data_IF_802994314209
#
_entry.id   IF_802994314209
#
_cell.length_a   1.000
_cell.length_b   1.000
_cell.length_c   1.000
_cell.angle_alpha   90.00
_cell.angle_beta   90.00
_cell.angle_gamma   90.00
#
_symmetry.space_group_name_H-M   'P 1'
#
loop_
_entity.id
_entity.type
_entity.pdbx_description
1 polymer ?
#
# COMPACT_ATOMS: atom_id res chain seq x y z
N UNK A 1 41.13 -10.84 -11.63
CA UNK A 1 40.68 -10.97 -12.27
C UNK A 1 38.83 -11.63 -13.12
N UNK A 2 38.12 -10.89 -13.31
CA UNK A 2 36.82 -11.31 -14.14
C UNK A 2 36.60 -10.73 -15.13
N UNK A 3 36.56 -11.44 -16.18
CA UNK A 3 36.35 -10.62 -17.62
C UNK A 3 35.07 -10.24 -17.88
N UNK A 4 34.99 -9.12 -18.49
CA UNK A 4 33.87 -8.39 -18.91
C UNK A 4 33.96 -8.37 -20.41
N UNK A 5 33.38 -9.39 -21.32
CA UNK A 5 33.28 -9.42 -22.93
C UNK A 5 31.98 -8.55 -23.44
N UNK A 6 32.68 -7.37 -23.74
CA UNK A 6 31.66 -6.53 -24.55
C UNK A 6 31.27 -7.18 -25.65
N UNK A 7 29.92 -7.33 -26.16
CA UNK A 7 29.78 -7.88 -27.90
C UNK A 7 29.35 -6.45 -28.40
N UNK A 8 30.49 -6.08 -29.41
CA UNK A 8 30.16 -4.54 -30.43
C UNK A 8 29.62 -5.18 -31.86
N UNK A 9 28.65 -4.66 -31.78
CA UNK A 9 27.92 -5.12 -33.12
C UNK A 9 28.05 -3.92 -34.53
N UNK A 10 28.90 -4.11 -35.24
CA UNK A 10 29.72 -3.57 -36.00
C UNK A 10 28.21 -3.32 -37.34
N UNK A 11 28.11 -1.70 -37.56
CA UNK A 11 27.60 -1.60 -39.06
C UNK A 11 27.92 -2.20 -39.85
N UNK A 12 27.43 -2.86 -41.01
CA UNK A 12 27.77 -2.95 -42.37
C UNK A 12 26.21 -3.27 -43.19
N UNK A 13 26.10 -2.22 -43.67
CA UNK A 13 24.77 -2.20 -44.63
C UNK A 13 25.25 -3.00 -46.10
N UNK A 14 24.06 -3.81 -46.65
CA UNK A 14 23.67 -3.69 -47.56
C UNK A 14 22.52 -4.29 -48.20
N UNK A 15 21.56 -3.52 -48.92
CA UNK A 15 20.69 -3.30 -50.02
C UNK A 15 19.55 -4.54 -50.30
N UNK A 16 18.25 -4.59 -49.90
CA UNK A 16 17.12 -4.39 -50.94
C UNK A 16 17.02 -6.13 -51.41
N UNK A 17 16.13 -6.82 -50.30
CA UNK A 17 14.89 -7.60 -51.10
C UNK A 17 14.06 -7.66 -50.18
N UNK A 18 12.54 -6.99 -49.03
CA UNK A 18 11.65 -7.66 -49.20
C UNK A 18 10.51 -6.73 -48.88
N UNK A 19 9.84 -5.89 -49.99
CA UNK A 19 8.34 -5.26 -49.43
C UNK A 19 7.79 -6.37 -49.16
N UNK A 20 6.76 -6.09 -48.49
CA UNK A 20 5.22 -6.71 -48.00
C UNK A 20 5.58 -8.36 -46.83
N UNK A 21 5.86 -7.31 -45.83
CA UNK A 21 5.16 -7.82 -44.81
C UNK A 21 4.68 -6.36 -43.89
N UNK A 22 3.51 -5.93 -43.82
CA UNK A 22 3.17 -4.63 -43.25
C UNK A 22 2.42 -5.40 -42.18
N UNK A 23 3.37 -6.30 -40.91
CA UNK A 23 2.42 -6.78 -40.47
C UNK A 23 1.66 -6.22 -39.19
N UNK A 24 0.63 -6.14 -39.52
CA UNK A 24 -0.71 -5.44 -38.58
C UNK A 24 -0.43 -4.94 -37.37
N UNK A 25 0.03 -3.84 -37.15
CA UNK A 25 -0.23 -3.21 -36.05
C UNK A 25 -1.85 -3.79 -35.22
N UNK A 26 -1.96 -4.76 -34.67
CA UNK A 26 -3.02 -5.01 -34.32
C UNK A 26 -3.10 -4.13 -33.15
N UNK A 27 -4.23 -3.34 -33.54
CA UNK A 27 -4.49 -2.66 -32.04
C UNK A 27 -4.76 -3.28 -30.95
N UNK A 28 -3.85 -2.91 -30.02
CA UNK A 28 -3.68 -3.47 -28.57
C UNK A 28 -4.98 -3.67 -27.98
N UNK A 29 -5.60 -4.18 -27.68
CA UNK A 29 -7.21 -4.01 -26.90
C UNK A 29 -6.37 -3.35 -25.48
N UNK A 30 -6.96 -2.07 -25.68
CA UNK A 30 -7.19 -1.00 -24.85
C UNK A 30 -8.18 -1.43 -23.68
N UNK A 31 -7.55 -2.52 -22.77
CA UNK A 31 -7.96 -2.74 -21.74
C UNK A 31 -8.81 -1.48 -20.80
N UNK A 32 -10.27 -1.11 -21.29
CA UNK A 32 -10.87 -0.12 -20.33
C UNK A 32 -10.91 -0.60 -19.02
N UNK A 33 -10.20 0.95 -18.07
CA UNK A 33 -9.76 0.58 -16.39
C UNK A 33 -11.13 0.23 -16.41
N UNK A 34 -11.56 -0.83 -15.29
CA UNK A 34 -12.57 -0.56 -14.79
C UNK A 34 -12.77 0.51 -13.73
N UNK A 35 -13.51 1.61 -13.95
CA UNK A 35 -13.99 2.43 -13.13
C UNK A 35 -14.52 1.64 -11.73
N UNK A 36 -13.34 1.58 -11.15
CA UNK A 36 -13.32 1.18 -9.66
C UNK A 36 -14.17 2.45 -8.92
N UNK A 37 -15.03 2.59 -8.79
CA UNK A 37 -16.11 3.39 -7.95
C UNK A 37 -15.84 3.18 -6.62
N UNK A 38 -15.59 3.94 -5.60
CA UNK A 38 -15.88 4.09 -4.36
C UNK A 38 -16.78 4.99 -4.23
N UNK A 39 -17.35 5.02 -2.62
CA UNK A 39 -18.51 5.92 -1.77
C UNK A 39 -17.90 6.30 -0.29
N UNK A 40 -17.65 7.44 -0.18
CA UNK A 40 -17.64 8.11 0.92
C UNK A 40 -18.93 8.00 2.14
N UNK A 41 -18.73 7.71 3.55
CA UNK A 41 -17.29 7.41 3.65
C UNK A 41 -16.84 6.51 3.58
N UNK A 42 -15.14 6.01 3.44
CA UNK A 42 -15.40 4.84 3.45
C UNK A 42 -14.95 4.39 4.92
N UNK A 43 -14.92 5.10 5.98
CA UNK A 43 -15.09 4.49 7.74
C UNK A 43 -15.95 5.54 7.95
N UNK A 44 -16.72 4.66 8.50
CA UNK A 44 -18.09 5.50 9.51
C UNK A 44 -17.10 6.25 10.81
N UNK A 45 -15.97 5.92 11.74
CA UNK A 45 -15.36 6.43 12.80
C UNK A 45 -14.35 7.26 13.22
N UNK A 46 -14.01 8.09 13.96
CA UNK A 46 -12.62 8.47 14.59
C UNK A 46 -11.73 9.13 13.46
N UNK A 47 -10.86 9.69 13.90
CA UNK A 47 -9.93 10.83 13.59
C UNK A 47 -8.61 9.93 12.95
N UNK A 48 -7.78 10.34 12.23
CA UNK A 48 -6.58 10.07 11.97
C UNK A 48 -6.27 8.72 11.02
N UNK A 49 -7.25 8.25 10.59
CA UNK A 49 -6.82 7.32 8.83
C UNK A 49 -5.35 7.25 8.36
N UNK A 50 -5.19 6.03 9.15
CA UNK A 50 -3.95 5.52 8.23
C UNK A 50 -3.91 4.09 7.27
N UNK A 51 -3.80 4.06 6.53
CA UNK A 51 -4.24 2.79 5.60
C UNK A 51 -2.94 2.71 4.71
N UNK A 52 -1.89 0.96 4.76
CA UNK A 52 -1.03 0.87 3.54
C UNK A 52 -1.98 -0.95 3.17
N UNK A 53 -1.50 -0.44 1.60
CA UNK A 53 -1.67 -2.14 0.72
C UNK A 53 -0.93 -2.85 1.41
N UNK A 54 -0.16 -3.88 1.73
CA UNK A 54 0.31 -5.24 1.97
C UNK A 54 0.58 -5.86 1.03
N UNK A 55 1.90 -6.99 0.58
CA UNK A 55 2.49 -7.53 -0.60
C UNK A 55 1.21 -8.79 -0.51
N UNK A 56 0.80 -9.17 0.88
CA UNK A 56 -0.27 -10.13 0.96
C UNK A 56 -1.34 -9.95 -0.08
N UNK A 57 -1.81 -8.92 -0.65
CA UNK A 57 -3.00 -8.30 -1.01
C UNK A 57 -4.07 -7.91 -0.08
N UNK A 58 -4.03 -7.37 0.97
CA UNK A 58 -4.60 -6.87 1.99
C UNK A 58 -4.42 -5.89 2.83
N UNK A 59 -5.05 -4.50 2.56
CA UNK A 59 -5.36 -3.27 3.11
C UNK A 59 -5.26 -3.48 5.13
N UNK A 60 -3.85 -2.99 5.55
CA UNK A 60 -4.39 -2.60 6.34
C UNK A 60 -4.28 -1.29 7.19
N UNK A 61 -5.20 -1.09 7.95
CA UNK A 61 -6.05 0.49 8.15
C UNK A 61 -6.28 0.10 9.78
N UNK A 62 -5.29 1.51 10.69
CA UNK A 62 -5.03 1.95 11.53
C UNK A 62 -6.19 3.48 12.02
N UNK A 63 -6.41 3.70 13.22
CA UNK A 63 -7.27 5.19 13.35
C UNK A 63 -7.40 5.15 14.90
N UNK A 64 -7.74 6.87 15.02
CA UNK A 64 -7.33 7.00 16.76
C UNK A 64 -8.40 6.34 17.36
N UNK A 65 -8.54 5.98 18.14
CA UNK A 65 -9.67 5.37 19.00
C UNK A 65 -9.09 5.86 20.59
N UNK A 66 -8.20 6.24 21.17
CA UNK A 66 -7.91 7.86 21.90
C UNK A 66 -7.62 6.26 23.18
N UNK A 67 -7.82 5.01 23.53
CA UNK A 67 -7.39 4.45 24.55
C UNK A 67 -7.02 2.71 23.74
N UNK A 68 -6.74 2.21 22.44
CA UNK A 68 -6.14 1.28 22.16
C UNK A 68 -5.37 1.58 20.61
N UNK A 69 -4.88 0.44 20.23
CA UNK A 69 -4.15 0.21 19.23
C UNK A 69 -5.30 -1.07 18.68
N UNK A 70 -5.92 -0.52 17.55
CA UNK A 70 -6.79 -1.56 16.97
C UNK A 70 -6.21 -2.18 15.32
N UNK A 71 -6.31 -2.75 14.32
CA UNK A 71 -5.78 -2.80 13.20
C UNK A 71 -6.92 -3.35 12.79
N UNK A 72 -7.47 -3.08 11.54
CA UNK A 72 -8.59 -3.26 10.42
C UNK A 72 -7.63 -4.32 9.35
N UNK A 73 -8.20 -5.75 8.90
CA UNK A 73 -7.59 -6.22 7.89
C UNK A 73 -8.98 -6.56 6.64
N UNK A 74 -8.82 -6.16 5.61
CA UNK A 74 -9.69 -6.74 4.60
C UNK A 74 -8.88 -6.79 3.44
N UNK A 75 -9.63 -7.22 2.18
CA UNK A 75 -9.31 -7.32 0.62
C UNK A 75 -9.61 -6.12 0.15
N UNK A 76 -10.77 -4.96 0.27
CA UNK A 76 -11.26 -3.98 -0.13
C UNK A 76 -11.20 -2.87 0.80
N UNK A 77 -10.48 -1.86 -0.19
CA UNK A 77 -10.61 -0.87 0.91
C UNK A 77 -11.94 -0.32 1.16
N UNK A 78 -13.00 -0.22 0.69
CA UNK A 78 -14.05 -0.01 0.69
C UNK A 78 -14.88 -0.92 1.64
N UNK A 79 -14.86 -1.85 2.09
CA UNK A 79 -15.27 -2.26 3.09
C UNK A 79 -14.38 -2.53 4.48
N UNK A 80 -13.55 -2.00 4.60
CA UNK A 80 -12.29 -1.74 5.39
C UNK A 80 -13.17 -1.59 7.38
N UNK A 81 -14.01 -1.07 6.95
CA UNK A 81 -14.95 -1.41 8.46
C UNK A 81 -15.95 -3.02 8.50
N UNK A 82 -16.02 -3.38 7.79
CA UNK A 82 -16.37 -4.68 7.41
C UNK A 82 -15.23 -5.69 7.24
N UNK A 83 -13.80 -5.32 7.67
CA UNK A 83 -12.75 -6.35 7.76
C UNK A 83 -12.79 -6.69 8.75
N UNK A 84 -11.31 -7.64 9.05
CA UNK A 84 -11.08 -8.34 10.61
C UNK A 84 -10.81 -7.27 11.11
N UNK A 85 -11.11 -7.17 12.38
CA UNK A 85 -10.47 -6.23 13.51
C UNK A 85 -10.29 -6.87 14.36
N UNK A 86 -8.95 -6.10 15.04
CA UNK A 86 -7.96 -6.94 16.32
C UNK A 86 -7.08 -5.36 17.10
N UNK A 87 -7.85 -5.62 18.55
CA UNK A 87 -6.90 -5.09 19.54
C UNK A 87 -5.75 -5.19 19.80
N UNK A 88 -4.66 -5.18 18.78
CA UNK A 88 -2.99 -5.27 19.27
C UNK A 88 -2.25 -5.06 20.84
N UNK A 89 -2.93 -3.52 21.16
CA UNK A 89 -2.26 -3.24 22.48
C UNK A 89 -3.01 -2.10 22.74
N UNK A 90 -3.18 -2.29 24.49
CA UNK A 90 -3.90 -1.51 24.96
C UNK A 90 -2.79 -0.79 26.18
N UNK A 91 -2.91 0.62 26.75
CA UNK A 91 -1.71 0.99 27.40
C UNK A 91 -1.60 0.43 28.71
N UNK A 92 -0.99 0.43 29.10
CA UNK A 92 -0.74 0.85 30.98
C UNK A 92 -1.35 1.46 31.56
N UNK A 93 -1.36 1.42 32.85
CA UNK A 93 -1.61 2.36 33.76
C UNK A 93 -0.90 3.68 33.58
N UNK A 94 -1.73 4.87 33.56
CA UNK A 94 -0.85 6.16 33.89
C UNK A 94 -0.46 6.43 32.00
N UNK A 95 -0.76 5.75 31.28
CA UNK A 95 -0.75 6.52 29.44
C UNK A 95 -2.32 6.43 29.25
N UNK A 96 -2.14 7.50 28.60
CA UNK A 96 -3.70 8.06 28.02
C UNK A 96 -3.23 8.65 26.42
N UNK A 97 -4.46 8.90 25.87
CA UNK A 97 -4.50 9.77 24.63
C UNK A 97 -3.63 9.26 23.42
N UNK A 98 -4.02 7.84 23.10
CA UNK A 98 -3.57 7.31 21.79
C UNK A 98 -4.11 7.91 20.61
N UNK A 99 -3.27 8.47 20.26
CA UNK A 99 -3.59 9.25 19.03
C UNK A 99 -2.37 8.83 17.61
N UNK A 100 -3.22 8.99 16.53
CA UNK A 100 -2.92 8.86 14.99
C UNK A 100 -2.12 8.04 14.74
N UNK A 101 -1.96 6.49 15.02
CA UNK A 101 -1.52 5.43 14.81
C UNK A 101 -1.28 4.71 13.27
N UNK A 102 -0.02 4.88 13.28
CA UNK A 102 0.45 4.51 11.36
C UNK A 102 1.32 2.92 11.45
N UNK A 103 0.34 1.61 11.06
CA UNK A 103 1.18 0.70 10.84
C UNK A 103 1.63 0.33 9.47
N UNK A 104 3.39 0.20 9.91
CA UNK A 104 4.07 -0.14 8.58
C UNK A 104 4.74 -1.93 8.42
N UNK A 105 4.95 -2.41 7.73
CA UNK A 105 6.00 -3.41 7.44
C UNK A 105 7.31 -3.30 6.88
N UNK A 106 8.36 -3.59 7.56
CA UNK A 106 9.68 -2.61 7.58
C UNK A 106 10.41 -4.02 7.68
N UNK A 107 11.51 -4.10 6.30
CA UNK A 107 12.03 -5.25 6.31
C UNK A 107 11.61 -6.95 7.11
N UNK A 108 10.01 -7.29 6.83
CA UNK A 108 9.08 -8.27 7.27
C UNK A 108 8.58 -7.92 9.09
N UNK A 109 9.19 -7.15 9.59
CA UNK A 109 8.65 -6.56 10.55
C UNK A 109 7.44 -5.55 10.84
N UNK A 110 7.10 -5.75 11.54
CA UNK A 110 5.40 -4.99 12.08
C UNK A 110 5.89 -4.04 13.08
N UNK A 111 5.47 -2.66 12.34
CA UNK A 111 5.81 -1.36 13.43
C UNK A 111 4.45 -1.10 13.64
N UNK A 112 3.79 -0.05 14.39
CA UNK A 112 2.37 0.73 14.70
C UNK A 112 3.64 2.35 15.72
N UNK A 113 3.59 3.42 14.96
CA UNK A 113 3.72 4.39 15.47
C UNK A 113 3.12 5.08 15.88
N UNK A 114 2.54 5.81 17.01
CA UNK A 114 2.07 6.46 17.69
C UNK A 114 2.06 7.52 18.34
N UNK A 115 1.25 8.34 19.04
CA UNK A 115 1.47 9.09 20.49
C UNK A 115 0.94 8.74 21.50
N UNK A 116 1.59 9.08 22.75
CA UNK A 116 0.78 9.04 23.93
C UNK A 116 1.06 9.97 24.63
N UNK A 117 0.40 10.22 25.92
CA UNK A 117 0.15 11.25 27.50
C UNK A 117 0.36 10.46 28.44
N UNK A 118 1.42 10.69 28.99
CA UNK A 118 1.84 10.19 30.27
C UNK A 118 0.85 10.87 31.44
N UNK A 119 0.01 12.06 31.44
CA UNK A 119 -1.10 12.72 31.70
C UNK A 119 -0.04 14.15 32.71
N UNK A 120 1.40 14.34 32.53
CA UNK A 120 2.14 14.63 33.37
C UNK A 120 2.23 16.01 33.02
N UNK A 121 1.42 16.47 31.67
CA UNK A 121 1.16 17.99 30.96
C UNK A 121 0.06 18.88 31.22
N UNK A 122 0.08 19.97 30.79
CA UNK A 122 -0.77 20.58 31.04
C UNK A 122 -1.66 20.47 29.82
N UNK A 123 -3.02 20.18 30.08
CA UNK A 123 -4.36 19.51 29.23
C UNK A 123 -4.66 20.38 28.14
#
# INVERSE_FOLDING_TARGET
MYAVRRIGFKCTSLLLLFMLTWTSFGAYPTSAASTMNYSNPINTAGADPYVMLHSDGYYYFTRTLGNRLDIWKSRSLTAIDLGERKTVWTPPSGLKDIWAPEIHNIDGKWYIYYTANTGCGDD
#
